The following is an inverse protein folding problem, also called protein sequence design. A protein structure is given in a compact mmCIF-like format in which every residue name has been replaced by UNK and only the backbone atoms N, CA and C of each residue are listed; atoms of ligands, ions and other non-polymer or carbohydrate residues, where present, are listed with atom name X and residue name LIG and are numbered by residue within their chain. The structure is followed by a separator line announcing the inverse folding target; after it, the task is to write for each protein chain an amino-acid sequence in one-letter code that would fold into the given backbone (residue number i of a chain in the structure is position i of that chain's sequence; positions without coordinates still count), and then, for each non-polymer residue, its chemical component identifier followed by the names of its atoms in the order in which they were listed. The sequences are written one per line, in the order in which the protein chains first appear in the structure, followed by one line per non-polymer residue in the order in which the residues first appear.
data_IF_100854940349
#
_entry.id   IF_100854940349
#
_cell.length_a   1.000
_cell.length_b   1.000
_cell.length_c   1.000
_cell.angle_alpha   90.00
_cell.angle_beta   90.00
_cell.angle_gamma   90.00
#
_symmetry.space_group_name_H-M   'P 1'
#
loop_
_entity.id
_entity.type
_entity.pdbx_description
1 polymer ?
#
# COMPACT_ATOMS: atom_id res chain seq x y z
N UNK A 1 -11.36 -23.71 6.06
CA UNK A 1 -11.94 -22.94 5.14
C UNK A 1 -10.81 -21.60 5.24
N UNK A 2 -10.98 -21.60 4.16
CA UNK A 2 -10.01 -19.84 3.62
C UNK A 2 -11.20 -19.04 3.93
N UNK A 3 -10.52 -17.72 4.49
CA UNK A 3 -11.43 -16.40 4.66
C UNK A 3 -11.97 -15.98 3.27
N UNK A 4 -13.22 -15.35 2.85
CA UNK A 4 -13.71 -15.26 1.70
C UNK A 4 -13.21 -14.00 0.75
N UNK A 5 -12.35 -13.26 1.33
CA UNK A 5 -11.69 -12.04 0.84
C UNK A 5 -10.85 -12.76 0.62
N UNK A 6 -9.76 -13.85 0.97
CA UNK A 6 -8.41 -14.30 0.15
C UNK A 6 -8.58 -14.49 -0.89
N UNK A 7 -9.90 -15.24 -1.39
CA UNK A 7 -10.77 -16.46 -2.57
C UNK A 7 -10.55 -14.99 -3.50
N UNK A 8 -11.25 -14.01 -3.26
CA UNK A 8 -11.51 -12.64 -4.24
C UNK A 8 -10.17 -11.65 -4.26
N UNK A 9 -9.34 -11.92 -3.97
CA UNK A 9 -7.83 -11.42 -4.07
C UNK A 9 -7.10 -12.09 -4.43
N UNK A 10 -7.11 -13.25 -5.03
CA UNK A 10 -6.43 -14.21 -5.70
C UNK A 10 -6.68 -14.21 -6.77
N UNK A 11 -8.31 -14.11 -7.07
CA UNK A 11 -9.29 -14.23 -8.57
C UNK A 11 -8.96 -12.61 -9.22
N UNK A 12 -9.22 -11.60 -7.81
CA UNK A 12 -8.52 -10.26 -8.74
C UNK A 12 -7.64 -10.46 -9.05
N UNK A 13 -6.04 -10.27 -8.27
CA UNK A 13 -4.62 -10.71 -8.90
C UNK A 13 -4.26 -11.21 -10.40
N UNK A 14 -5.09 -12.61 -10.47
CA UNK A 14 -5.24 -13.14 -11.66
C UNK A 14 -5.65 -12.01 -12.37
N UNK A 15 -6.11 -11.20 -12.92
CA UNK A 15 -6.37 -9.91 -13.75
C UNK A 15 -5.06 -9.21 -13.76
N UNK A 16 -4.04 -9.59 -13.02
CA UNK A 16 -3.20 -7.95 -13.37
C UNK A 16 -2.14 -8.31 -14.27
N UNK A 17 -1.32 -7.43 -15.17
CA UNK A 17 -0.62 -7.80 -15.74
C UNK A 17 0.61 -8.71 -15.26
N UNK A 18 1.10 -9.45 -16.12
CA UNK A 18 2.38 -10.62 -15.64
C UNK A 18 3.58 -9.69 -16.43
N UNK A 19 3.00 -8.39 -17.06
CA UNK A 19 4.87 -7.90 -17.43
C UNK A 19 5.55 -6.91 -16.30
N UNK A 20 6.72 -6.77 -16.45
CA UNK A 20 7.72 -6.05 -15.22
C UNK A 20 6.78 -4.78 -15.27
N UNK A 21 7.19 -4.36 -14.54
CA UNK A 21 6.80 -2.74 -14.20
C UNK A 21 6.64 -2.12 -12.59
N UNK A 22 6.26 -1.24 -12.58
CA UNK A 22 5.60 -0.66 -11.02
C UNK A 22 4.69 -0.37 -11.10
N UNK A 23 4.49 -1.50 -9.46
CA UNK A 23 3.15 -1.39 -8.89
C UNK A 23 2.68 -0.23 -7.44
N UNK A 24 1.37 0.43 -7.60
CA UNK A 24 1.12 1.19 -6.10
C UNK A 24 -0.18 0.09 -5.31
N UNK A 25 0.36 -0.23 -4.14
CA UNK A 25 -0.76 -0.69 -3.23
C UNK A 25 -1.47 0.65 -2.88
N UNK A 26 -2.86 0.68 -2.94
CA UNK A 26 -3.66 1.83 -2.71
C UNK A 26 -4.36 1.63 -1.40
N UNK A 27 -4.68 2.22 -0.63
CA UNK A 27 -6.21 2.04 0.33
C UNK A 27 -7.51 2.34 -0.41
N UNK A 28 -8.06 1.84 0.89
CA UNK A 28 -9.58 1.98 0.79
C UNK A 28 -10.09 2.71 0.12
N UNK A 29 -9.56 4.40 -0.55
CA UNK A 29 -9.69 5.71 -0.76
C UNK A 29 -9.05 5.42 -2.45
N UNK A 30 -8.60 4.18 -2.76
CA UNK A 30 -7.62 4.64 -4.08
C UNK A 30 -6.68 5.02 -3.95
N UNK A 31 -5.84 5.65 -2.89
CA UNK A 31 -4.62 6.32 -2.45
C UNK A 31 -3.48 5.73 -2.31
N UNK A 32 -2.57 5.94 -3.06
CA UNK A 32 -1.33 5.31 -2.52
C UNK A 32 -0.89 5.17 -1.17
N UNK A 33 -0.18 4.21 -1.22
CA UNK A 33 0.17 3.72 0.40
C UNK A 33 1.43 3.46 0.21
N UNK A 34 1.75 2.73 -0.92
CA UNK A 34 3.07 1.57 -1.03
C UNK A 34 3.38 1.83 -2.29
N UNK A 35 4.90 2.43 -3.30
CA UNK A 35 5.07 1.81 -4.48
C UNK A 35 6.11 0.78 -4.07
N UNK A 36 6.26 -0.14 -5.67
CA UNK A 36 7.50 -0.54 -5.73
C UNK A 36 7.32 -1.04 -7.19
N UNK A 37 8.68 -2.12 -8.13
CA UNK A 37 8.91 -2.37 -8.64
C UNK A 37 8.79 -3.67 -8.40
N UNK A 38 8.97 -4.30 -9.89
CA UNK A 38 9.17 -6.18 -10.24
C UNK A 38 9.67 -6.44 -11.50
N UNK A 39 10.60 -7.33 -11.76
CA UNK A 39 11.56 -7.37 -12.99
C UNK A 39 11.03 -9.02 -13.23
N UNK A 40 10.15 -9.48 -12.26
CA UNK A 40 9.85 -10.93 -12.15
C UNK A 40 8.13 -10.73 -12.79
N UNK A 41 7.41 -9.63 -12.84
CA UNK A 41 6.22 -9.51 -13.29
C UNK A 41 5.25 -8.89 -11.72
N UNK A 42 4.53 -8.34 -12.11
CA UNK A 42 3.68 -7.13 -11.51
C UNK A 42 2.43 -8.05 -10.84
N UNK A 43 2.00 -8.89 -11.27
CA UNK A 43 1.26 -9.51 -10.67
C UNK A 43 1.52 -10.89 -9.64
N UNK A 44 2.94 -11.24 -10.05
CA UNK A 44 3.82 -12.25 -8.90
C UNK A 44 4.11 -11.65 -8.07
N UNK A 45 4.51 -10.38 -7.85
CA UNK A 45 4.93 -9.35 -6.82
C UNK A 45 4.06 -8.90 -5.89
N UNK A 46 2.54 -8.46 -6.30
CA UNK A 46 1.72 -7.99 -5.67
C UNK A 46 0.81 -9.67 -5.23
N UNK A 47 0.88 -10.71 -6.05
CA UNK A 47 0.19 -11.99 -5.10
C UNK A 47 1.25 -12.08 -3.69
N UNK A 48 2.27 -11.88 -3.83
CA UNK A 48 3.10 -12.16 -2.62
C UNK A 48 3.26 -11.11 -1.62
N UNK A 49 2.73 -9.80 -2.27
CA UNK A 49 2.57 -8.97 -1.27
C UNK A 49 1.06 -9.42 -0.47
N UNK A 50 0.31 -9.83 -1.39
CA UNK A 50 -1.15 -10.02 -0.55
C UNK A 50 -1.46 -11.50 0.07
N UNK A 51 -0.90 -12.48 -0.53
CA UNK A 51 -0.99 -13.41 -0.03
C UNK A 51 -0.05 -13.97 1.14
N UNK A 52 1.14 -13.53 1.43
CA UNK A 52 2.68 -13.61 2.16
C UNK A 52 2.81 -13.24 3.13
N UNK A 53 3.01 -13.29 4.34
CA UNK A 53 3.06 -12.51 6.00
C UNK A 53 4.54 -12.73 5.77
N UNK A 54 5.57 -12.60 4.75
CA UNK A 54 6.62 -13.01 4.83
C UNK A 54 7.23 -12.10 3.49
N UNK A 55 6.18 -11.48 3.25
CA UNK A 55 6.94 -9.96 2.31
C UNK A 55 7.68 -8.71 3.63
N UNK A 56 9.01 -8.53 3.22
CA UNK A 56 9.20 -7.75 4.45
C UNK A 56 8.69 -6.50 4.99
N UNK A 57 7.66 -5.57 3.90
CA UNK A 57 6.90 -4.65 3.92
C UNK A 57 5.91 -4.90 4.91
N UNK A 58 5.31 -6.33 4.84
CA UNK A 58 4.30 -6.97 5.75
C UNK A 58 4.73 -7.72 7.27
N UNK A 59 6.27 -7.97 6.74
CA UNK A 59 7.10 -8.42 8.02
C UNK A 59 7.48 -7.53 8.97
N UNK A 60 8.00 -6.50 8.20
CA UNK A 60 8.13 -5.11 9.38
C UNK A 60 7.21 -3.96 9.67
N UNK A 61 6.18 -4.93 9.62
CA UNK A 61 4.65 -4.37 10.03
C UNK A 61 4.33 -2.38 9.06
N UNK A 62 5.33 -2.53 8.11
CA UNK A 62 5.21 -1.34 7.47
C UNK A 62 3.54 -1.16 6.76
N UNK A 63 2.86 -2.44 5.97
CA UNK A 63 1.63 -2.02 5.62
C UNK A 63 0.75 -2.90 6.05
N UNK A 64 -0.54 -2.20 6.76
CA UNK A 64 -1.70 -3.24 6.82
C UNK A 64 -2.61 -3.72 5.40
N UNK A 65 -2.45 -4.63 5.71
CA UNK A 65 -3.34 -5.60 4.32
C UNK A 65 -4.55 -5.20 4.66
N UNK A 66 -5.00 -4.90 5.40
CA UNK A 66 -6.33 -4.54 5.66
C UNK A 66 -7.09 -2.93 5.32
N UNK A 67 -5.93 -2.45 5.29
CA UNK A 67 -5.84 -0.87 4.47
C UNK A 67 -6.37 -1.27 2.92
N UNK A 68 -5.53 -2.20 2.23
CA UNK A 68 -5.21 -2.53 0.66
C UNK A 68 -6.62 -2.70 -0.24
N UNK A 69 -7.12 -1.47 -0.78
CA UNK A 69 -8.19 -1.99 -1.65
C UNK A 69 -8.43 -2.55 -2.75
N UNK A 70 -7.52 -1.67 -3.09
CA UNK A 70 -6.62 -1.14 -4.55
C UNK A 70 -5.39 -1.63 -4.79
N UNK A 71 -4.96 -1.84 -6.04
CA UNK A 71 -3.77 -1.95 -6.71
C UNK A 71 -3.66 -1.17 -8.08
N UNK A 72 -2.37 -0.24 -8.08
CA UNK A 72 -2.31 0.22 -9.84
C UNK A 72 -0.82 -0.55 -10.18
N UNK A 73 -1.16 -1.00 -11.55
CA UNK A 73 -0.30 -1.86 -12.42
C UNK A 73 0.08 -0.32 -13.62
N UNK A 74 1.53 -0.46 -13.24
CA UNK A 74 2.16 0.22 -14.04
C UNK A 74 3.07 -0.48 -15.36
N UNK A 75 2.96 -1.42 -16.03
CA UNK A 75 3.32 -2.10 -16.93
C UNK A 75 4.77 -1.31 -17.85
N UNK A 76 5.65 -1.80 -17.88
CA UNK A 76 7.07 -0.93 -18.67
C UNK A 76 7.45 -2.07 -19.62
N UNK A 77 8.00 -1.76 -20.90
CA UNK A 77 8.44 -2.07 -22.35
C UNK A 77 10.21 -2.97 -21.52
N UNK A 78 10.80 -1.87 -21.16
CA UNK A 78 12.45 -2.13 -20.59
C UNK A 78 12.03 -2.02 -19.18
N UNK A 79 13.75 -2.72 -18.40
CA UNK A 79 14.42 -2.73 -17.35
C UNK A 79 14.51 -1.82 -16.93
N UNK A 80 14.79 -0.80 -17.44
CA UNK A 80 15.61 0.52 -17.90
C UNK A 80 14.72 1.51 -17.19
N UNK A 81 13.08 1.28 -17.67
CA UNK A 81 12.10 2.33 -16.99
C UNK A 81 11.95 2.57 -15.78
N UNK A 82 12.08 1.02 -15.30
CA UNK A 82 11.41 0.39 -13.60
C UNK A 82 12.08 1.82 -12.80
N UNK A 83 13.54 2.26 -12.24
CA UNK A 83 13.54 2.98 -11.79
C UNK A 83 13.32 4.48 -11.35
N UNK A 84 13.19 4.90 -13.09
CA UNK A 84 12.80 6.23 -13.07
C UNK A 84 10.91 6.10 -12.75
N UNK A 85 10.31 5.46 -13.23
CA UNK A 85 8.98 5.44 -12.90
C UNK A 85 8.76 5.04 -11.57
N UNK A 86 9.19 4.33 -10.95
CA UNK A 86 9.30 3.93 -9.92
C UNK A 86 9.38 5.28 -8.84
N UNK A 87 10.63 6.16 -9.15
CA UNK A 87 11.14 7.32 -8.44
C UNK A 87 10.05 8.82 -8.79
N UNK A 88 9.58 8.64 -10.02
CA UNK A 88 8.53 9.39 -9.96
C UNK A 88 7.11 9.21 -9.71
N UNK A 89 6.41 8.13 -9.64
CA UNK A 89 5.73 7.67 -8.94
C UNK A 89 5.86 7.87 -6.91
N UNK A 90 6.71 7.39 -6.41
CA UNK A 90 7.05 8.19 -5.74
C UNK A 90 6.80 9.32 -4.96
N UNK A 91 7.90 10.22 -5.90
CA UNK A 91 8.01 11.94 -5.48
C UNK A 91 6.48 12.49 -6.02
N UNK A 92 5.44 11.97 -6.60
CA UNK A 92 4.24 12.11 -7.03
C UNK A 92 3.26 12.33 -6.16
N UNK A 93 3.43 11.14 -5.07
CA UNK A 93 2.47 10.47 -4.24
C UNK A 93 2.99 11.05 -2.79
N UNK A 94 3.73 10.51 -2.65
CA UNK A 94 4.65 10.84 -1.31
C UNK A 94 4.51 12.10 -0.59
N UNK A 95 4.28 13.04 -1.06
CA UNK A 95 3.81 14.48 -0.71
C UNK A 95 2.46 14.80 0.23
N UNK A 96 1.75 14.34 -0.83
CA UNK A 96 0.33 14.26 -0.95
C UNK A 96 -0.57 13.27 0.37
N UNK A 97 0.21 12.08 0.53
CA UNK A 97 -0.28 11.19 1.48
C UNK A 97 1.40 10.35 2.11
N UNK A 98 1.72 10.65 2.69
CA UNK A 98 3.32 9.88 3.11
C UNK A 98 3.01 8.13 2.62
N UNK A 99 4.28 7.80 1.76
CA UNK A 99 4.13 6.35 1.64
C UNK A 99 4.85 5.96 2.67
N UNK A 100 4.02 4.50 2.88
CA UNK A 100 4.86 3.55 3.36
C UNK A 100 6.18 2.71 3.47
N UNK A 101 6.65 2.89 2.33
CA UNK A 101 7.99 3.04 1.81
C UNK A 101 9.21 3.14 2.83
N UNK A 102 9.77 2.38 3.05
CA UNK A 102 10.61 2.84 4.20
C UNK A 102 11.72 3.40 3.60
N UNK A 103 12.19 3.67 2.63
CA UNK A 103 13.12 4.88 2.45
C UNK A 103 12.32 5.73 1.51
N UNK A 104 13.19 7.27 1.29
CA UNK A 104 12.90 8.04 0.12
C UNK A 104 13.52 7.20 -0.97
N UNK A 105 12.62 7.67 -1.77
CA UNK A 105 13.31 6.83 -3.00
C UNK A 105 14.68 8.00 -3.80
N UNK A 106 15.23 8.02 -4.38
CA UNK A 106 16.17 8.63 -5.42
C UNK A 106 15.23 10.14 -6.24
N UNK A 107 15.53 10.91 -6.01
CA UNK A 107 15.04 11.44 -7.14
C UNK A 107 15.03 11.42 -8.56
N UNK A 108 13.91 11.25 -9.63
CA UNK A 108 13.76 10.84 -11.09
C UNK A 108 14.69 11.37 -11.60
N UNK A 109 15.08 10.58 -12.52
CA UNK A 109 16.44 10.56 -13.54
C UNK A 109 16.34 11.79 -14.66
N UNK A 110 14.55 11.41 -14.90
CA UNK A 110 13.91 12.56 -15.77
C UNK A 110 12.57 13.03 -15.24
N UNK A 111 12.49 14.09 -15.27
CA UNK A 111 10.41 13.97 -14.88
C UNK A 111 9.97 13.71 -16.15
N UNK A 112 8.63 12.54 -15.91
CA UNK A 112 8.24 12.04 -16.83
C UNK A 112 6.14 12.51 -16.33
N UNK A 113 5.00 12.81 -17.65
CA UNK A 113 3.87 12.19 -17.27
C UNK A 113 4.01 10.59 -16.67
N UNK A 114 3.21 10.69 -15.60
CA UNK A 114 2.73 9.42 -14.87
C UNK A 114 1.89 8.75 -16.20
N UNK A 115 1.79 7.37 -16.44
CA UNK A 115 1.08 6.69 -17.52
C UNK A 115 -0.47 6.70 -16.61
N UNK A 116 -1.20 6.47 -16.87
CA UNK A 116 -2.83 5.98 -16.93
C UNK A 116 -2.43 4.74 -15.75
N UNK A 117 -2.49 4.37 -14.70
CA UNK A 117 -2.59 2.88 -13.94
C UNK A 117 -3.74 2.27 -14.67
N UNK A 118 -3.16 0.82 -14.55
CA UNK A 118 -4.23 -0.34 -14.90
C UNK A 118 -4.76 -0.32 -13.18
N UNK A 119 -5.68 -0.03 -12.96
CA UNK A 119 -6.49 -0.12 -11.74
C UNK A 119 -7.34 -1.63 -11.50
N UNK A 120 -6.70 -1.89 -9.91
CA UNK A 120 -7.58 -3.27 -10.17
C UNK A 120 -7.92 -3.37 -8.44
N UNK A 121 -9.15 -3.13 -7.84
CA UNK A 121 -9.88 -3.33 -6.91
C UNK A 121 -9.78 -5.45 -6.28
N UNK A 122 -9.01 -4.97 -5.21
CA UNK A 122 -8.61 -6.23 -4.46
C UNK A 122 -9.59 -6.82 -3.43
N UNK A 123 -10.33 -6.46 -3.10
CA UNK A 123 -11.35 -6.85 -2.41
C UNK A 123 -13.07 -6.81 -2.71
N UNK A 124 -14.00 -7.55 -2.31
CA UNK A 124 -15.51 -6.92 -2.87
C UNK A 124 -15.88 -5.74 -2.77
N UNK A 125 -16.80 -5.15 -3.29
CA UNK A 125 -17.07 -3.87 -2.92
C UNK A 125 -18.41 -3.73 -1.59
N UNK A 126 -18.77 -4.63 -1.19
CA UNK A 126 -19.38 -5.04 0.06
C UNK A 126 -18.32 -4.17 1.32
N UNK A 127 -17.39 -5.32 1.18
CA UNK A 127 -16.30 -5.68 1.88
C UNK A 127 -15.25 -4.02 2.30
N UNK A 128 -15.21 -3.67 0.98
CA UNK A 128 -14.95 -1.89 0.59
C UNK A 128 -15.51 -0.83 1.44
N UNK A 129 -17.35 -1.41 1.42
CA UNK A 129 -18.29 -0.35 1.61
C UNK A 129 -17.59 -0.42 3.21
N UNK A 130 -18.07 -1.36 4.01
CA UNK A 130 -17.74 -1.70 5.44
C UNK A 130 -16.83 -0.77 5.91
N UNK A 131 -15.45 -1.76 5.49
CA UNK A 131 -14.06 -1.22 5.65
C UNK A 131 -13.70 0.14 5.92
N UNK A 132 -14.53 1.36 4.99
CA UNK A 132 -14.77 2.70 4.94
C UNK A 132 -14.84 3.13 5.89
N UNK A 133 -16.02 2.29 6.82
CA UNK A 133 -17.02 2.93 8.03
C UNK A 133 -15.87 3.74 9.36
N UNK A 134 -15.56 4.70 9.75
CA UNK A 134 -14.82 5.63 10.40
C UNK A 134 -14.71 4.99 12.12
N UNK A 135 -15.51 4.39 12.12
CA UNK A 135 -15.11 3.39 13.57
C UNK A 135 -14.81 2.12 13.12
N UNK A 136 -14.67 1.40 11.98
CA UNK A 136 -13.60 -0.02 11.78
C UNK A 136 -12.49 0.66 11.43
N UNK A 137 -12.22 1.69 10.67
CA UNK A 137 -11.12 2.28 10.17
C UNK A 137 -10.36 2.28 11.30
N UNK A 138 -10.58 3.61 12.10
CA UNK A 138 -9.78 4.23 13.37
C UNK A 138 -10.13 2.76 14.13
N UNK A 139 -10.07 2.29 14.59
CA UNK A 139 -10.30 0.63 15.37
C UNK A 139 -8.90 0.19 15.01
N UNK A 140 -9.35 0.17 13.37
CA UNK A 140 -7.66 -1.19 13.27
C UNK A 140 -6.72 -0.30 12.69
N UNK A 141 -6.85 1.15 12.58
CA UNK A 141 -5.34 2.07 12.57
C UNK A 141 -4.95 1.58 13.74
N UNK A 142 -5.50 1.85 14.73
CA UNK A 142 -5.20 2.10 16.39
C UNK A 142 -4.33 1.08 16.41
N UNK A 143 -5.11 -0.03 16.40
CA UNK A 143 -4.06 -1.73 16.35
C UNK A 143 -3.35 -1.78 15.80
N UNK A 144 -3.44 -1.68 14.63
CA UNK A 144 -1.64 -1.53 13.95
C UNK A 144 -1.16 -0.93 13.97
N UNK A 145 -1.41 0.36 14.70
CA UNK A 145 -0.15 1.55 15.10
C UNK A 145 0.49 0.83 16.29
N UNK A 146 -0.25 0.50 16.91
CA UNK A 146 0.39 -0.38 18.51
C UNK A 146 1.18 -1.72 18.11
N UNK A 147 1.05 -2.25 16.87
CA UNK A 147 1.71 -3.50 16.48
C UNK A 147 3.15 -2.87 16.34
N UNK A 148 3.12 -1.87 14.97
CA UNK A 148 4.53 -1.28 14.90
C UNK A 148 5.00 -0.17 15.96
N UNK A 149 4.35 -0.05 16.77
CA UNK A 149 5.19 0.38 18.21
C UNK A 149 6.03 -0.47 18.89
N UNK A 150 4.94 -1.94 19.12
CA UNK A 150 5.51 -2.51 19.95
C UNK A 150 6.77 -3.72 18.71
N UNK A 151 6.45 -3.63 17.61
CA UNK A 151 7.82 -4.03 16.48
C UNK A 151 9.21 -3.32 16.49
N UNK A 152 8.94 -2.31 16.45
CA UNK A 152 10.10 -1.16 16.50
C UNK A 152 10.37 -1.03 17.73
N UNK A 153 10.01 -0.87 18.89
CA UNK A 153 10.65 -1.15 20.42
C UNK A 153 11.50 -2.48 21.05
N UNK A 154 10.70 -3.73 20.28
CA UNK A 154 11.13 -5.41 20.29
C UNK A 154 11.94 -5.94 19.73
N UNK A 155 11.61 -5.77 17.79
CA UNK A 155 12.38 -6.14 16.80
C UNK A 155 13.61 -5.55 16.44
N UNK A 156 12.74 -4.27 15.89
CA UNK A 156 13.99 -3.72 14.63
C UNK A 156 13.49 -2.13 15.10
N UNK A 157 14.60 -1.81 15.46
CA UNK A 157 14.66 0.27 15.44
C UNK A 157 15.43 0.46 14.38
N UNK A 158 14.38 0.72 13.40
CA UNK A 158 15.13 1.70 11.92
C UNK A 158 14.68 2.62 11.32
N UNK A 159 15.10 3.43 10.51
CA UNK A 159 14.62 4.46 9.83
C UNK A 159 13.15 4.07 9.15
N UNK A 160 13.30 2.98 8.46
CA UNK A 160 12.37 2.71 7.93
C UNK A 160 10.84 2.51 7.98
N UNK A 161 11.07 1.71 9.60
CA UNK A 161 9.94 1.86 10.21
C UNK A 161 9.26 3.05 10.88
N UNK A 162 10.29 3.90 11.46
CA UNK A 162 10.11 4.79 12.05
C UNK A 162 9.71 5.83 10.49
N UNK A 163 9.75 5.79 9.43
CA UNK A 163 9.43 6.35 8.70
C UNK A 163 7.59 5.85 8.27
N UNK A 164 7.51 4.12 8.26
CA UNK A 164 6.15 3.77 8.33
C UNK A 164 5.44 4.15 9.61
N UNK A 165 5.98 4.23 10.75
CA UNK A 165 5.14 4.92 11.49
C UNK A 165 4.54 6.00 11.79
N UNK A 166 5.16 7.43 11.56
CA UNK A 166 4.93 8.04 11.22
C UNK A 166 3.49 8.46 9.78
N UNK A 167 3.76 7.87 8.74
CA UNK A 167 2.61 7.48 8.20
C UNK A 167 1.52 6.95 8.33
N UNK A 168 1.99 6.12 9.49
CA UNK A 168 0.36 5.21 10.10
C UNK A 168 -0.32 6.40 10.82
N UNK A 169 0.91 7.15 12.10
CA UNK A 169 -0.01 8.29 12.69
C UNK A 169 -0.53 9.03 12.14
N UNK A 170 0.06 9.65 10.98
CA UNK A 170 -0.52 10.87 10.18
C UNK A 170 -2.48 10.26 9.87
N UNK A 171 -2.53 9.06 9.27
CA UNK A 171 -3.45 8.66 9.30
C UNK A 171 -4.45 8.57 10.56
N UNK A 172 -4.14 7.53 11.16
CA UNK A 172 -4.52 7.66 12.48
C UNK A 172 -5.33 8.70 12.93
N UNK A 173 -4.92 10.43 12.83
CA UNK A 173 -5.19 11.62 13.04
C UNK A 173 -6.41 11.70 11.92
N UNK A 174 -6.50 11.54 11.19
CA UNK A 174 -7.42 12.10 10.10
C UNK A 174 -8.53 11.38 10.54
N UNK A 175 -8.47 9.93 10.57
CA UNK A 175 -9.94 8.82 10.99
C UNK A 175 -10.59 8.86 12.29
N UNK A 176 -9.47 9.24 13.24
CA UNK A 176 -10.07 10.04 14.53
C UNK A 176 -11.07 11.21 14.05
N UNK A 177 -10.09 12.56 13.41
CA UNK A 177 -11.27 13.67 13.06
C UNK A 177 -12.31 12.93 12.70
N UNK A 178 -12.17 12.08 11.46
CA UNK A 178 -13.08 11.85 10.76
C UNK A 178 -14.53 11.22 11.71
N UNK A 179 -14.50 10.45 12.77
CA UNK A 179 -14.88 9.83 13.29
C UNK A 179 -16.00 10.64 14.50
N UNK A 180 -14.91 11.75 15.00
CA UNK A 180 -15.47 12.73 15.72
C UNK A 180 -16.46 13.68 14.90
N UNK A 181 -16.39 14.10 13.63
CA UNK A 181 -16.97 14.73 12.75
C UNK A 181 -18.66 14.12 12.16
N UNK A 182 -18.86 12.63 12.75
CA UNK A 182 -19.57 11.78 12.81
C UNK A 182 -21.00 12.26 14.05
N UNK A 183 -20.07 12.57 14.88
CA UNK A 183 -20.85 13.11 16.04
C UNK A 183 -21.56 14.93 16.13
N UNK A 184 -20.75 15.27 15.17
CA UNK A 184 -21.52 16.69 15.03
C UNK A 184 -22.81 16.51 14.06
#
# INVERSE_FOLDING_TARGET
MIAPHIEYRKAAVARLTSQIGVYALCDLDNVPLYVGQSTDGIRARVQRHLTSARSDVIANRQIDLWEVGFVWAFPVAQKSELNNLESCLFHQYDPKSQLMNGKVLPPPEQQMFLPEPEVLQVIPDKELEERKAPQLRLDRQAKHYAEIIGHFLTVKNSPEIARAMAAHFARLARYHQSLLDLSK
#
